data_IF_425891747076
#
_entry.id   IF_425891747076
#
_cell.length_a   1.000
_cell.length_b   1.000
_cell.length_c   1.000
_cell.angle_alpha   90.00
_cell.angle_beta   90.00
_cell.angle_gamma   90.00
#
_symmetry.space_group_name_H-M   'P 1'
#
loop_
_entity.id
_entity.type
_entity.pdbx_description
1 polymer ?
#
# COMPACT_ATOMS: atom_id res chain seq x y z
N UNK A 1 18.54 9.09 2.96
CA UNK A 1 17.84 9.71 1.89
C UNK A 1 17.04 7.95 1.28
N UNK A 2 15.94 7.66 0.95
CA UNK A 2 15.31 6.97 0.22
C UNK A 2 16.12 6.79 -1.27
N UNK A 3 16.62 5.70 -1.60
CA UNK A 3 16.73 4.94 -2.94
C UNK A 3 15.86 4.63 -3.58
N UNK A 4 16.26 4.06 -5.39
CA UNK A 4 15.75 2.90 -5.53
C UNK A 4 14.88 2.08 -5.31
N UNK A 5 16.70 1.19 -4.01
CA UNK A 5 16.88 -0.07 -3.91
C UNK A 5 15.65 -0.02 -2.69
N UNK A 6 15.66 1.24 -2.16
CA UNK A 6 14.34 1.31 -0.50
C UNK A 6 13.04 0.89 -1.27
N UNK A 7 12.89 2.21 -2.35
CA UNK A 7 11.75 1.82 -2.91
C UNK A 7 10.87 0.16 -4.05
N UNK A 8 12.18 -0.42 -4.30
CA UNK A 8 12.13 -1.38 -5.39
C UNK A 8 11.86 -2.69 -3.71
N UNK A 9 12.62 -2.75 -2.63
CA UNK A 9 11.87 -3.51 -1.31
C UNK A 9 10.77 -2.82 -0.72
N UNK A 10 10.29 -1.87 -0.54
CA UNK A 10 8.72 -1.30 -0.43
C UNK A 10 7.63 -1.51 -1.21
N UNK A 11 8.07 -2.31 -2.19
CA UNK A 11 7.46 -2.64 -3.36
C UNK A 11 6.71 -4.07 -2.74
N UNK A 12 8.13 -4.60 -3.35
CA UNK A 12 8.39 -6.23 -2.99
C UNK A 12 7.96 -6.55 -1.43
N UNK A 13 8.35 -5.82 -0.83
CA UNK A 13 7.23 -6.71 1.20
C UNK A 13 6.26 -6.35 1.21
N UNK A 14 5.64 -5.30 0.11
CA UNK A 14 3.98 -5.14 0.06
C UNK A 14 3.31 -6.22 -0.78
N UNK A 15 3.78 -6.54 -2.02
CA UNK A 15 3.30 -7.68 -2.61
C UNK A 15 3.23 -9.10 -1.81
N UNK A 16 4.30 -9.15 -1.31
CA UNK A 16 4.83 -10.45 -0.41
C UNK A 16 3.46 -10.80 0.89
N UNK A 17 3.19 -9.20 1.82
CA UNK A 17 2.37 -9.37 2.43
C UNK A 17 1.26 -9.18 2.24
N UNK A 18 0.64 -8.92 1.03
CA UNK A 18 -0.59 -8.98 0.25
C UNK A 18 -0.83 -10.55 -0.15
N UNK A 19 0.72 -11.07 -0.85
CA UNK A 19 -0.11 -12.77 -1.01
C UNK A 19 0.04 -13.50 -0.10
N UNK A 20 0.69 -12.98 1.29
CA UNK A 20 0.74 -14.01 2.65
C UNK A 20 -0.75 -13.82 3.00
N UNK A 21 -1.47 -12.21 2.90
CA UNK A 21 -2.62 -12.09 3.11
C UNK A 21 -4.06 -12.88 2.54
N UNK A 22 -4.06 -12.96 1.07
CA UNK A 22 -4.27 -13.28 0.06
C UNK A 22 -4.49 -15.30 0.93
N UNK A 23 -3.48 -15.84 0.68
CA UNK A 23 -3.60 -17.08 1.38
C UNK A 23 -4.74 -17.31 2.63
N UNK A 24 -4.33 -16.75 3.50
CA UNK A 24 -5.06 -16.36 5.18
C UNK A 24 -6.74 -16.45 4.54
N UNK A 25 -6.97 -15.32 3.41
CA UNK A 25 -8.35 -15.77 2.78
C UNK A 25 -8.53 -16.59 2.03
N UNK A 26 -7.79 -17.32 1.20
CA UNK A 26 -8.04 -18.50 0.49
C UNK A 26 -8.42 -19.57 1.42
N UNK A 27 -8.10 -19.86 2.80
CA UNK A 27 -8.07 -20.79 3.23
C UNK A 27 -9.89 -20.57 4.44
N UNK A 28 -9.87 -19.37 4.22
CA UNK A 28 -11.40 -19.39 5.42
C UNK A 28 -12.96 -19.84 4.10
N UNK A 29 -13.58 -20.35 5.26
CA UNK A 29 -14.93 -20.55 4.94
C UNK A 29 -15.61 -19.15 4.05
N UNK A 30 -16.23 -19.55 3.02
CA UNK A 30 -17.31 -18.99 2.00
C UNK A 30 -18.04 -18.36 3.13
N UNK A 31 -18.92 -18.86 4.08
CA UNK A 31 -19.81 -18.14 5.44
C UNK A 31 -19.07 -17.04 6.13
N UNK A 32 -17.94 -17.03 5.85
CA UNK A 32 -17.23 -15.96 7.33
C UNK A 32 -17.15 -14.55 6.15
N UNK A 33 -17.48 -14.46 4.87
CA UNK A 33 -17.47 -13.09 3.97
C UNK A 33 -18.67 -12.49 4.05
N UNK A 34 -18.53 -11.31 4.22
CA UNK A 34 -20.05 -10.23 4.00
C UNK A 34 -20.49 -10.67 2.73
N UNK A 35 -22.05 -11.01 2.99
CA UNK A 35 -22.94 -11.25 1.58
C UNK A 35 -22.89 -10.46 0.13
N UNK A 36 -22.59 -8.97 0.88
CA UNK A 36 -22.47 -8.14 -0.55
C UNK A 36 -21.67 -8.23 -1.24
N UNK A 37 -20.19 -9.12 -0.96
CA UNK A 37 -19.01 -8.80 -1.57
C UNK A 37 -19.30 -10.46 -2.24
N UNK A 38 -19.00 -10.80 -3.46
CA UNK A 38 -18.87 -12.18 -3.99
C UNK A 38 -17.09 -12.78 -3.36
N UNK A 39 -17.53 -13.91 -3.26
CA UNK A 39 -15.97 -14.31 -2.95
C UNK A 39 -14.76 -14.19 -4.02
N UNK A 40 -15.39 -14.61 -5.17
CA UNK A 40 -14.74 -13.92 -6.07
C UNK A 40 -13.97 -12.67 -6.43
N UNK A 41 -14.34 -11.68 -5.81
CA UNK A 41 -13.91 -10.15 -5.55
C UNK A 41 -13.46 -10.50 -4.63
N UNK A 42 -13.40 -10.93 -3.37
CA UNK A 42 -12.40 -10.95 -2.08
C UNK A 42 -10.64 -11.35 -2.56
N UNK A 43 -11.33 -12.94 -3.48
CA UNK A 43 -10.03 -13.73 -4.14
C UNK A 43 -9.05 -12.62 -5.48
N UNK A 44 -10.13 -11.70 -6.30
CA UNK A 44 -9.30 -11.16 -7.39
C UNK A 44 -8.23 -9.59 -7.07
N UNK A 45 -9.47 -9.19 -6.20
CA UNK A 45 -8.98 -8.06 -5.25
C UNK A 45 -7.12 -7.73 -5.60
N UNK A 46 -7.21 -8.80 -3.96
CA UNK A 46 -5.46 -9.09 -3.91
C UNK A 46 -4.80 -9.32 -5.41
N UNK A 47 -4.72 -10.34 -5.76
CA UNK A 47 -4.15 -10.49 -7.13
C UNK A 47 -4.36 -9.64 -8.37
N UNK A 48 -4.86 -8.11 -8.48
CA UNK A 48 -5.23 -7.44 -8.87
C UNK A 48 -4.16 -6.01 -7.98
N UNK A 49 -4.10 -6.09 -7.22
CA UNK A 49 -2.44 -5.40 -6.45
C UNK A 49 -1.64 -5.82 -6.75
N UNK A 50 -1.35 -6.99 -6.51
CA UNK A 50 -0.15 -8.11 -6.53
C UNK A 50 0.05 -7.57 -8.12
N UNK A 51 -0.14 -7.43 -9.11
CA UNK A 51 -0.27 -7.70 -10.21
C UNK A 51 0.30 -6.25 -10.60
N UNK A 52 -1.24 -5.62 -10.34
CA UNK A 52 -0.56 -3.74 -10.43
C UNK A 52 0.97 -3.42 -9.75
N UNK A 53 1.32 -3.93 -8.51
CA UNK A 53 2.67 -3.64 -8.02
C UNK A 53 3.84 -4.29 -9.16
N UNK A 54 3.39 -5.36 -9.55
CA UNK A 54 4.39 -5.84 -10.45
C UNK A 54 4.73 -5.28 -11.29
N UNK A 55 3.44 -5.08 -12.13
CA UNK A 55 3.68 -3.42 -13.42
C UNK A 55 4.79 -2.69 -13.12
N UNK A 56 4.48 -1.90 -11.51
CA UNK A 56 5.50 -0.77 -11.10
C UNK A 56 7.05 -1.27 -11.41
N UNK A 57 7.09 -2.45 -11.01
CA UNK A 57 8.53 -3.21 -10.54
C UNK A 57 9.38 -2.95 -11.72
N UNK A 58 9.36 -2.73 -13.42
CA UNK A 58 9.90 -2.36 -14.16
C UNK A 58 10.42 -0.97 -14.33
N UNK A 59 9.73 -0.29 -14.27
CA UNK A 59 10.22 1.28 -13.69
C UNK A 59 11.40 1.90 -12.89
N UNK A 60 10.89 1.07 -11.62
CA UNK A 60 11.58 1.44 -10.28
C UNK A 60 12.84 2.30 -10.74
N UNK A 61 13.81 1.90 -11.24
CA UNK A 61 14.93 2.47 -11.47
C UNK A 61 15.05 3.52 -12.60
N UNK A 62 14.12 4.12 -13.05
CA UNK A 62 13.99 5.42 -13.58
C UNK A 62 12.97 6.66 -13.41
N UNK A 63 12.83 6.24 -11.66
CA UNK A 63 12.27 7.35 -10.56
C UNK A 63 13.24 8.54 -10.77
N UNK A 64 12.71 9.77 -11.29
CA UNK A 64 13.92 10.80 -11.03
C UNK A 64 14.08 11.31 -9.70
N UNK A 65 15.25 11.73 -9.55
CA UNK A 65 15.92 12.23 -7.92
C UNK A 65 14.73 13.58 -7.47
N UNK A 66 14.00 14.11 -8.08
CA UNK A 66 13.06 15.38 -7.64
C UNK A 66 12.36 14.54 -6.21
N UNK A 67 11.76 13.49 -7.48
CA UNK A 67 10.56 12.34 -6.74
C UNK A 67 11.16 11.70 -5.62
N UNK A 68 12.42 11.23 -5.56
CA UNK A 68 12.92 10.65 -4.72
C UNK A 68 13.14 11.65 -3.56
N UNK A 69 13.84 12.78 -3.80
CA UNK A 69 13.96 13.65 -2.32
C UNK A 69 12.53 14.40 -2.14
N UNK A 70 11.25 14.25 -2.61
CA UNK A 70 9.94 14.74 -2.30
C UNK A 70 9.59 13.48 -1.58
N UNK A 71 9.33 12.13 -1.89
CA UNK A 71 9.40 11.07 -0.68
C UNK A 71 10.27 10.95 0.62
N UNK A 72 11.38 11.73 0.07
CA UNK A 72 12.49 11.61 1.45
C UNK A 72 11.36 12.84 2.36
N UNK A 73 10.84 13.93 2.00
CA UNK A 73 10.46 14.92 2.89
C UNK A 73 9.32 14.23 3.27
N UNK A 74 8.17 13.60 2.85
CA UNK A 74 7.05 12.98 2.96
C UNK A 74 6.96 11.85 4.44
N UNK A 75 8.66 11.45 4.13
CA UNK A 75 8.76 9.81 5.40
C UNK A 75 9.52 10.73 6.46
N UNK A 76 10.21 12.05 6.43
CA UNK A 76 10.76 12.67 7.87
C UNK A 76 9.50 13.53 8.51
N UNK A 77 8.23 14.31 7.51
CA UNK A 77 7.91 15.52 7.94
C UNK A 77 5.92 15.05 8.22
N UNK A 78 5.60 13.79 8.07
CA UNK A 78 4.52 13.30 8.10
C UNK A 78 4.50 12.27 9.15
N UNK A 79 3.42 11.63 9.33
CA UNK A 79 3.05 10.73 10.06
C UNK A 79 3.43 9.39 9.78
N UNK A 80 3.31 8.07 9.43
CA UNK A 80 3.58 7.28 8.78
C UNK A 80 2.37 6.80 8.85
N UNK A 81 1.41 7.05 9.99
CA UNK A 81 -0.13 6.47 9.48
C UNK A 81 -0.50 7.50 8.17
N UNK A 82 -0.71 8.57 8.57
CA UNK A 82 -1.25 9.22 7.17
C UNK A 82 -0.55 8.63 5.97
N UNK A 83 0.92 8.49 5.55
CA UNK A 83 1.60 7.85 4.41
C UNK A 83 1.02 6.71 4.23
N UNK A 84 0.68 5.99 5.38
CA UNK A 84 0.27 4.15 4.81
C UNK A 84 -1.12 4.32 4.71
N UNK A 85 -1.97 5.45 5.14
CA UNK A 85 -3.56 5.41 4.33
C UNK A 85 -3.72 5.48 3.36
N UNK A 86 -2.75 7.15 3.12
CA UNK A 86 -2.81 7.62 1.40
C UNK A 86 -2.20 6.19 0.46
N UNK A 87 -0.90 5.66 0.47
CA UNK A 87 -0.52 4.31 -0.24
C UNK A 87 -1.56 3.61 -0.05
N UNK A 88 -2.39 3.09 0.73
CA UNK A 88 -3.44 1.89 0.53
C UNK A 88 -4.58 2.92 -0.46
N UNK A 89 -5.28 3.81 0.25
CA UNK A 89 -6.04 4.67 -1.12
C UNK A 89 -5.78 4.67 -2.43
N UNK A 90 -4.33 4.92 -2.44
CA UNK A 90 -3.84 5.37 -4.04
C UNK A 90 -4.16 4.15 -4.81
N UNK A 91 -3.52 2.65 -3.90
CA UNK A 91 -3.40 1.51 -4.23
C UNK A 91 -4.84 1.02 -4.82
N UNK A 92 -5.91 1.07 -4.07
CA UNK A 92 -7.13 0.71 -4.11
C UNK A 92 -7.85 1.73 -5.55
N UNK A 93 -7.59 2.93 -5.31
CA UNK A 93 -7.89 3.22 -6.75
C UNK A 93 -7.24 3.13 -7.39
N UNK A 94 -5.86 2.71 -7.78
CA UNK A 94 -5.40 2.62 -9.23
C UNK A 94 -6.16 0.83 -9.49
N UNK A 95 -6.08 0.46 -8.45
CA UNK A 95 -7.01 -1.45 -9.30
C UNK A 95 -8.38 -1.44 -9.34
N UNK A 96 -8.73 -0.32 -8.67
CA UNK A 96 -10.58 -0.06 -9.29
C UNK A 96 -10.75 0.88 -9.56
N UNK A 97 -9.90 1.17 -10.37
CA UNK A 97 -10.08 2.58 -11.60
C UNK A 97 -10.51 3.91 -11.33
N UNK A 98 -10.18 4.26 -10.09
CA UNK A 98 -10.14 5.79 -9.58
C UNK A 98 -9.05 6.67 -10.47
N UNK A 99 -8.02 6.14 -10.75
CA UNK A 99 -7.16 7.05 -11.97
C UNK A 99 -6.85 6.52 -13.31
N UNK A 100 -6.88 7.62 -13.87
CA UNK A 100 -6.33 6.90 -15.85
C UNK A 100 -5.14 6.27 -15.59
N UNK A 101 -4.67 5.15 -16.76
CA UNK A 101 -3.84 4.16 -16.49
C UNK A 101 -2.55 4.84 -16.92
N UNK A 102 -2.41 6.05 -17.82
CA UNK A 102 -1.46 6.90 -17.95
C UNK A 102 -1.03 7.63 -16.34
N UNK A 103 -1.69 7.67 -15.39
CA UNK A 103 -1.75 8.45 -14.45
C UNK A 103 -0.36 7.59 -13.15
N UNK A 104 -0.78 6.27 -13.40
CA UNK A 104 -0.38 5.34 -12.32
C UNK A 104 0.62 4.03 -13.50
N UNK A 105 0.91 4.07 -14.38
CA UNK A 105 1.47 3.12 -15.44
C UNK A 105 3.00 2.95 -14.69
N UNK A 106 3.22 3.43 -14.11
CA UNK A 106 4.63 3.77 -13.92
C UNK A 106 5.01 4.04 -12.58
N UNK A 107 6.13 3.42 -11.82
CA UNK A 107 6.38 3.89 -10.56
C UNK A 107 6.85 5.09 -9.97
N UNK A 108 7.25 6.05 -10.72
CA UNK A 108 7.27 7.57 -10.38
C UNK A 108 5.59 8.31 -10.50
N UNK A 109 4.94 8.21 -11.14
CA UNK A 109 3.77 8.55 -11.46
C UNK A 109 2.72 8.29 -10.07
N UNK A 110 2.73 7.32 -9.82
CA UNK A 110 2.46 6.34 -9.48
C UNK A 110 2.77 6.97 -7.70
N UNK A 111 3.75 6.82 -7.63
CA UNK A 111 4.31 7.89 -6.32
C UNK A 111 4.17 9.55 -6.40
N UNK A 112 3.86 10.04 -7.30
CA UNK A 112 3.53 11.52 -7.63
C UNK A 112 1.95 11.45 -6.78
N UNK A 113 1.01 10.52 -7.25
CA UNK A 113 0.08 10.55 -6.63
C UNK A 113 0.00 10.28 -5.12
N UNK A 114 0.70 9.56 -4.89
CA UNK A 114 0.88 9.24 -2.76
C UNK A 114 1.58 10.74 -2.67
N UNK A 115 2.16 11.47 -3.03
CA UNK A 115 2.88 12.86 -2.76
C UNK A 115 1.66 13.74 -2.51
N UNK A 116 0.93 13.46 -3.58
CA UNK A 116 -0.42 14.69 -4.10
C UNK A 116 -1.46 14.02 -2.67
N UNK A 117 -1.71 13.04 -2.41
CA UNK A 117 -2.58 12.93 -1.55
C UNK A 117 -2.16 13.02 -0.03
N UNK A 118 -1.11 12.71 0.53
CA UNK A 118 -0.56 13.16 1.29
C UNK A 118 0.30 14.19 2.04
N UNK A 119 0.46 15.47 0.66
CA UNK A 119 -0.11 16.90 1.00
C UNK A 119 -1.14 17.76 0.76
N UNK A 120 -2.22 16.87 0.89
CA UNK A 120 -3.61 17.38 1.51
C UNK A 120 -4.06 17.91 2.70
N UNK A 121 -3.12 16.78 3.88
CA UNK A 121 -3.12 16.95 4.94
C UNK A 121 -2.05 17.54 5.65
N UNK A 122 -2.33 18.32 6.77
CA UNK A 122 -1.00 19.25 7.39
C UNK A 122 0.11 17.95 8.07
N UNK A 123 1.62 18.83 7.35
CA UNK A 123 2.38 17.78 7.97
C UNK A 123 2.29 17.37 9.59
N UNK A 124 2.90 16.73 10.17
CA UNK A 124 2.87 15.91 11.27
C UNK A 124 4.03 16.82 12.13
N UNK A 125 4.19 16.44 13.43
CA UNK A 125 5.33 16.65 13.88
C UNK A 125 7.00 15.71 13.38
N UNK A 126 7.93 17.01 13.22
CA UNK A 126 8.93 16.47 12.76
C UNK A 126 9.53 15.11 13.64
N UNK A 127 9.52 13.78 13.05
CA UNK A 127 10.27 12.62 13.67
C UNK A 127 11.71 12.30 13.90
N UNK A 128 12.14 12.20 15.40
CA UNK A 128 13.74 11.46 14.99
C UNK A 128 13.55 10.34 14.27
N UNK A 129 14.14 10.32 13.31
CA UNK A 129 13.99 9.02 12.59
C UNK A 129 14.66 8.90 11.19
N UNK A 130 15.26 8.21 10.65
CA UNK A 130 15.64 8.31 9.26
C UNK A 130 14.59 7.93 8.41
N UNK A 131 14.61 8.71 7.50
CA UNK A 131 13.20 8.19 6.17
C UNK A 131 13.21 6.82 5.68
N UNK A 132 14.36 6.27 5.48
CA UNK A 132 14.21 4.68 5.98
C UNK A 132 13.34 4.00 6.74
N UNK A 133 13.91 4.14 8.07
CA UNK A 133 12.84 3.66 9.09
C UNK A 133 11.53 3.90 8.98
N UNK A 134 11.09 4.96 8.82
CA UNK A 134 9.86 5.86 8.56
C UNK A 134 9.09 5.08 7.22
N UNK A 135 9.42 4.72 6.23
CA UNK A 135 9.26 4.26 4.76
C UNK A 135 8.79 2.93 5.59
N UNK A 136 10.03 2.18 6.06
CA UNK A 136 8.86 0.69 6.73
C UNK A 136 7.55 0.72 7.52
N UNK A 137 7.16 1.40 7.99
CA UNK A 137 6.23 1.74 9.02
C UNK A 137 4.80 2.17 7.64
N UNK A 138 5.20 2.27 6.15
CA UNK A 138 4.08 2.88 5.69
C UNK A 138 3.42 1.62 5.07
N UNK A 139 3.92 0.71 5.44
CA UNK A 139 3.36 -0.92 4.85
C UNK A 139 3.35 -1.83 6.43
N UNK A 140 2.17 -2.14 6.70
CA UNK A 140 1.87 -3.42 7.55
C UNK A 140 2.13 -4.72 7.01
N UNK A 141 3.32 -5.19 7.55
CA UNK A 141 3.40 -6.88 7.34
C UNK A 141 2.01 -7.96 7.48
N UNK A 142 1.86 -7.42 8.53
CA UNK A 142 0.70 -8.05 9.29
C UNK A 142 -0.53 -8.15 8.78
N UNK A 143 -1.09 -6.96 8.45
CA UNK A 143 -1.92 -6.35 7.68
C UNK A 143 -2.12 -5.29 6.63
N UNK A 144 -1.65 -5.75 5.08
CA UNK A 144 -1.33 -4.42 4.26
C UNK A 144 -2.27 -4.06 3.79
N UNK A 145 -3.50 -4.43 3.66
CA UNK A 145 -4.76 -3.78 3.51
C UNK A 145 -5.54 -3.15 3.95
N UNK A 146 -5.29 -3.37 5.35
CA UNK A 146 -6.31 -3.29 6.14
C UNK A 146 -7.62 -3.78 6.63
N UNK A 147 -7.49 -4.75 5.64
CA UNK A 147 -8.61 -5.97 6.12
C UNK A 147 -9.32 -6.38 7.22
N UNK A 148 -8.35 -6.58 8.26
CA UNK A 148 -8.65 -6.57 9.69
C UNK A 148 -9.54 -5.54 10.06
N UNK A 149 -9.28 -4.56 9.54
CA UNK A 149 -9.92 -3.27 9.78
C UNK A 149 -11.31 -3.06 9.02
N UNK A 150 -11.39 -3.59 8.08
CA UNK A 150 -12.77 -3.54 6.78
C UNK A 150 -14.38 -4.30 7.82
N UNK A 151 -14.97 -3.21 7.98
CA UNK A 151 -16.04 -3.19 8.74
C UNK A 151 -16.97 -4.99 7.78
N UNK A 152 -16.38 -5.30 6.46
CA UNK A 152 -17.19 -6.33 5.78
C UNK A 152 -16.15 -7.92 6.13
N UNK A 153 -15.11 -7.77 6.90
CA UNK A 153 -14.80 -8.67 7.18
C UNK A 153 -14.67 -9.02 8.66
N UNK A 154 -16.26 -9.83 9.07
CA UNK A 154 -16.05 -10.62 9.95
C UNK A 154 -14.93 -11.16 10.58
N UNK A 155 -13.34 -10.75 10.41
CA UNK A 155 -12.46 -11.35 11.65
C UNK A 155 -12.81 -11.32 12.71
N UNK A 156 -13.34 -12.49 13.09
CA UNK A 156 -13.40 -13.60 14.19
C UNK A 156 -12.08 -13.59 14.26
N UNK A 157 -10.93 -12.34 14.88
CA UNK A 157 -10.08 -12.82 15.48
C UNK A 157 -10.46 -13.50 17.11
N UNK A 158 -9.48 -14.80 16.76
CA UNK A 158 -9.79 -15.74 17.53
C UNK A 158 -8.71 -15.50 18.45
N UNK A 159 -9.44 -14.05 19.67
CA UNK A 159 -8.73 -13.61 20.84
C UNK A 159 -7.89 -14.85 21.67
N UNK A 160 -6.83 -15.11 21.27
CA UNK A 160 -6.10 -16.29 22.09
C UNK A 160 -6.14 -15.68 23.26
N UNK A 161 -6.84 -15.96 24.39
CA UNK A 161 -6.71 -15.93 26.05
C UNK A 161 -5.28 -16.10 26.06
#
# INVERSE_FOLDING_TARGET
MLTHADIQRLLTNLSAAIELDQRRVDEMPKDDFHPMYDDGLWRAWRTDHVRFIDALMPSVASIRAPTLRALNQIAVNYDPHVVRHAVLESFAGAVGGGYPVEEVDTAERFLRVIIGEVRVNPPGRLRRGGAKEAAKKWVSAEDPLRISEDPECQYKVSRHD
#
